data_IF_683453002327
#
_entry.id   IF_683453002327
#
_cell.length_a   1.000
_cell.length_b   1.000
_cell.length_c   1.000
_cell.angle_alpha   90.00
_cell.angle_beta   90.00
_cell.angle_gamma   90.00
#
_symmetry.space_group_name_H-M   'P 1'
#
loop_
_entity.id
_entity.type
_entity.pdbx_description
1 polymer ?
#
# COMPACT_ATOMS: atom_id res chain seq x y z
N UNK A 1 -7.39 -10.32 4.82
CA UNK A 1 -6.51 -10.41 3.55
C UNK A 1 -6.85 -10.47 2.35
N UNK A 2 -6.62 -9.67 1.41
CA UNK A 2 -6.91 -9.53 0.16
C UNK A 2 -5.85 -9.17 -0.93
N UNK A 3 -6.46 -10.46 -2.23
CA UNK A 3 -5.24 -10.26 -3.44
C UNK A 3 -5.74 -9.53 -4.87
N UNK A 4 -4.61 -9.21 -5.15
CA UNK A 4 -4.94 -8.68 -6.63
C UNK A 4 -4.07 -8.65 -7.77
N UNK A 5 -4.21 -10.28 -8.37
CA UNK A 5 -3.17 -10.91 -9.29
C UNK A 5 -2.80 -10.08 -10.83
N UNK A 6 -1.31 -10.05 -10.61
CA UNK A 6 -1.15 -9.86 -12.12
C UNK A 6 -0.77 -7.95 -12.10
N UNK A 7 -0.18 -8.05 -10.71
CA UNK A 7 0.03 -6.28 -10.38
C UNK A 7 1.19 -6.86 -9.32
N UNK A 8 2.18 -5.79 -8.91
CA UNK A 8 2.85 -5.42 -7.87
C UNK A 8 3.35 -4.21 -7.53
N UNK A 9 3.66 -4.24 -6.34
CA UNK A 9 3.46 -3.14 -5.04
C UNK A 9 4.70 -2.46 -5.11
N UNK A 10 5.06 -1.38 -5.79
CA UNK A 10 6.18 -0.56 -5.86
C UNK A 10 6.42 0.91 -4.72
N UNK A 11 7.43 1.12 -5.09
CA UNK A 11 7.24 2.93 -4.07
C UNK A 11 7.67 3.55 -5.14
N UNK A 12 6.82 3.93 -6.24
CA UNK A 12 7.58 5.14 -7.32
C UNK A 12 6.87 5.56 -7.56
N UNK A 13 5.71 6.14 -6.65
CA UNK A 13 4.75 7.16 -6.47
C UNK A 13 5.73 8.58 -5.88
N UNK A 14 5.62 9.61 -6.36
CA UNK A 14 6.08 10.90 -6.04
C UNK A 14 5.28 11.22 -4.80
N UNK A 15 5.61 11.16 -3.65
CA UNK A 15 5.33 11.23 -2.23
C UNK A 15 5.86 13.32 -2.48
N UNK A 16 5.12 13.84 -1.29
CA UNK A 16 4.77 15.41 -1.39
C UNK A 16 6.24 15.76 -0.29
N UNK A 17 6.77 14.72 0.03
CA UNK A 17 8.31 14.90 0.97
C UNK A 17 8.97 14.55 0.09
N UNK A 18 9.14 14.20 -1.06
CA UNK A 18 10.13 13.52 -2.29
C UNK A 18 10.24 12.17 -2.17
N UNK A 19 9.93 11.55 -0.96
CA UNK A 19 9.85 10.01 -0.98
C UNK A 19 9.24 9.23 -2.07
N UNK A 20 9.36 8.43 -2.34
CA UNK A 20 8.49 6.84 -3.34
C UNK A 20 7.67 6.40 -2.21
N UNK A 21 5.93 6.51 -2.44
CA UNK A 21 5.17 6.04 -2.10
C UNK A 21 4.54 4.89 -2.69
N UNK A 22 3.77 3.97 -2.00
CA UNK A 22 3.19 2.73 -2.64
C UNK A 22 2.44 2.92 -3.93
N UNK A 23 2.28 2.09 -4.92
CA UNK A 23 1.55 2.14 -6.08
C UNK A 23 0.99 0.21 -5.93
N UNK A 24 0.12 0.68 -6.89
CA UNK A 24 -0.46 -0.80 -7.45
C UNK A 24 -0.40 -0.63 -8.90
N UNK A 25 0.97 -1.66 -9.33
CA UNK A 25 1.41 -1.36 -10.79
C UNK A 25 0.82 -2.49 -11.60
N UNK A 26 0.60 -2.13 -12.65
CA UNK A 26 -0.13 -3.24 -13.34
C UNK A 26 1.00 -4.07 -14.23
N UNK A 27 1.32 -5.28 -13.95
CA UNK A 27 2.75 -5.96 -15.07
C UNK A 27 2.22 -7.12 -16.15
N UNK A 28 0.99 -7.07 -15.77
CA UNK A 28 -0.56 -8.85 -16.93
C UNK A 28 0.81 -9.58 -16.82
N UNK A 29 1.67 -10.04 -15.42
CA UNK A 29 1.97 -11.52 -15.19
C UNK A 29 1.55 -11.88 -14.11
N UNK A 30 0.83 -12.99 -14.16
CA UNK A 30 -0.47 -13.61 -13.46
C UNK A 30 0.71 -14.22 -11.86
N UNK A 31 1.84 -14.77 -12.15
CA UNK A 31 2.93 -14.82 -10.65
C UNK A 31 2.52 -13.97 -10.14
N UNK A 32 3.08 -12.44 -10.35
CA UNK A 32 2.60 -10.99 -9.56
C UNK A 32 1.12 -10.97 -8.83
N UNK A 33 1.59 -10.76 -7.70
CA UNK A 33 0.54 -9.95 -7.04
C UNK A 33 0.46 -8.81 -6.03
N UNK A 34 -0.63 -7.91 -5.94
CA UNK A 34 -0.33 -7.31 -4.90
C UNK A 34 -1.39 -7.98 -3.54
N UNK A 35 -0.64 -8.29 -2.69
CA UNK A 35 -1.79 -8.50 -1.23
C UNK A 35 -1.90 -6.94 -0.19
N UNK A 36 -2.80 -6.95 0.32
CA UNK A 36 -3.48 -6.26 1.10
C UNK A 36 -4.63 -6.18 2.22
N UNK A 37 -4.84 -5.23 2.96
CA UNK A 37 -5.96 -5.08 4.06
C UNK A 37 -7.32 -4.67 3.09
N UNK A 38 -8.55 -5.69 2.99
CA UNK A 38 -9.68 -4.84 2.69
C UNK A 38 -11.04 -4.50 3.77
N UNK A 39 -10.68 -3.27 3.58
CA UNK A 39 -11.87 -2.74 4.92
C UNK A 39 -13.34 -2.64 4.16
N UNK A 40 -14.24 -2.78 5.25
CA UNK A 40 -15.35 -1.93 4.89
C UNK A 40 -15.89 -0.61 5.76
N UNK A 41 -16.11 0.30 4.61
CA UNK A 41 -16.42 1.49 5.21
C UNK A 41 -17.79 2.41 4.72
N UNK A 42 -18.38 2.55 5.44
CA UNK A 42 -19.60 3.89 4.82
C UNK A 42 -19.60 4.86 3.69
N UNK A 43 -20.25 4.75 2.65
CA UNK A 43 -20.36 5.44 1.81
C UNK A 43 -19.67 6.89 1.85
N UNK A 44 -20.19 7.65 2.57
CA UNK A 44 -20.27 8.78 3.08
C UNK A 44 -18.72 9.02 3.64
N UNK A 45 -18.42 8.54 4.52
CA UNK A 45 -16.62 8.47 4.66
C UNK A 45 -15.63 8.59 3.33
N UNK A 46 -16.22 7.84 2.37
CA UNK A 46 -14.90 8.04 1.07
C UNK A 46 -15.04 9.05 0.83
N UNK A 47 -15.42 10.48 0.99
CA UNK A 47 -14.74 11.72 0.49
C UNK A 47 -14.09 11.86 1.33
N UNK A 48 -14.21 12.20 2.73
CA UNK A 48 -13.09 12.60 3.69
C UNK A 48 -12.10 11.31 3.09
N UNK A 49 -11.63 10.19 3.36
CA UNK A 49 -10.80 9.51 2.80
C UNK A 49 -9.94 9.69 1.23
N UNK A 50 -10.76 10.32 -0.19
CA UNK A 50 -10.36 10.72 -0.83
C UNK A 50 -9.59 12.32 -0.98
N UNK A 51 -9.97 13.01 0.42
CA UNK A 51 -9.14 14.32 0.67
C UNK A 51 -7.79 13.73 1.10
N UNK A 52 -7.92 12.81 2.29
CA UNK A 52 -6.55 12.56 2.65
C UNK A 52 -5.57 11.94 2.02
N UNK A 53 -6.30 10.80 0.93
CA UNK A 53 -5.51 10.25 0.31
C UNK A 53 -4.82 11.40 -1.01
N UNK A 54 -5.20 12.87 -1.48
CA UNK A 54 -5.24 13.74 -2.24
C UNK A 54 -5.53 13.31 -3.34
N UNK A 55 -6.58 12.88 -3.60
CA UNK A 55 -7.28 12.36 -4.78
C UNK A 55 -7.23 13.75 -5.80
N UNK A 56 -6.61 13.31 -7.05
CA UNK A 56 -6.33 14.74 -8.03
C UNK A 56 -5.79 14.89 -8.01
N UNK A 57 -4.25 14.76 -6.73
CA UNK A 57 -3.07 14.87 -6.69
C UNK A 57 -1.76 14.07 -6.54
N UNK A 58 -2.01 12.78 -7.19
CA UNK A 58 -1.09 12.32 -8.00
C UNK A 58 -1.46 10.80 -8.01
N UNK A 59 -2.47 10.42 -6.95
CA UNK A 59 -3.39 9.04 -7.25
C UNK A 59 -4.96 9.42 -7.73
N UNK A 60 -5.41 8.36 -8.46
CA UNK A 60 -6.75 8.09 -9.32
C UNK A 60 -7.43 6.76 -8.17
N UNK A 61 -8.92 7.04 -8.33
CA UNK A 61 -9.31 5.76 -7.64
C UNK A 61 -9.44 4.74 -8.82
N UNK A 62 -9.60 3.60 -8.55
CA UNK A 62 -9.43 2.29 -9.95
C UNK A 62 -10.27 1.32 -8.81
N UNK A 63 -11.43 0.88 -9.64
CA UNK A 63 -12.02 -0.28 -8.72
C UNK A 63 -11.66 -1.45 -9.54
N UNK A 64 -11.32 -2.34 -8.26
CA UNK A 64 -10.80 -4.01 -9.14
C UNK A 64 -11.91 -5.00 -8.81
N UNK A 65 -12.01 -6.09 -9.20
CA UNK A 65 -12.02 -7.84 -8.64
C UNK A 65 -11.24 -8.30 -7.53
N UNK A 66 -11.26 -8.25 -6.11
CA UNK A 66 -10.26 -8.73 -5.18
C UNK A 66 -10.55 -9.90 -4.79
N UNK A 67 -9.85 -10.63 -4.67
CA UNK A 67 -10.17 -12.04 -3.93
C UNK A 67 -9.80 -11.91 -2.84
N UNK A 68 -10.48 -12.44 -1.43
CA UNK A 68 -9.85 -12.31 -0.15
C UNK A 68 -9.29 -13.86 -0.03
N UNK A 69 -8.06 -13.56 1.15
CA UNK A 69 -7.40 -14.94 0.96
C UNK A 69 -8.01 -15.79 2.41
N UNK A 70 -7.78 -17.25 2.40
CA UNK A 70 -8.79 -17.59 3.54
C UNK A 70 -7.88 -17.54 4.73
N UNK A 71 -8.69 -17.39 5.72
CA UNK A 71 -8.66 -17.00 6.71
C UNK A 71 -9.24 -18.06 7.97
N UNK A 72 -8.54 -18.06 9.09
CA UNK A 72 -8.93 -19.00 10.10
C UNK A 72 -10.11 -18.86 10.62
N UNK A 73 -10.85 -17.65 10.26
CA UNK A 73 -12.13 -17.41 10.66
C UNK A 73 -12.93 -17.47 9.50
N UNK A 74 -12.58 -17.85 7.90
CA UNK A 74 -13.18 -18.11 6.77
C UNK A 74 -12.79 -18.57 5.58
N UNK A 75 -13.06 -19.66 6.33
CA UNK A 75 -12.49 -21.18 4.95
C UNK A 75 -12.79 -20.24 3.38
N UNK A 76 -13.56 -19.99 2.84
CA UNK A 76 -14.20 -19.73 1.43
C UNK A 76 -13.62 -18.58 1.10
N UNK A 77 -12.42 -18.43 0.21
CA UNK A 77 -12.18 -17.02 -0.98
C UNK A 77 -13.28 -16.94 -1.32
N UNK A 78 -13.74 -15.24 -1.65
CA UNK A 78 -14.67 -14.77 -1.96
C UNK A 78 -13.61 -13.72 -2.86
N UNK A 79 -14.41 -13.90 -4.07
CA UNK A 79 -14.75 -12.25 -4.84
C UNK A 79 -15.63 -11.51 -4.58
N UNK A 80 -14.71 -9.97 -4.17
CA UNK A 80 -16.21 -8.67 -4.36
C UNK A 80 -15.19 -7.43 -4.86
N UNK A 81 -15.85 -6.74 -5.39
CA UNK A 81 -15.67 -5.57 -6.24
C UNK A 81 -14.88 -4.53 -4.27
N UNK A 82 -13.71 -4.06 -4.75
CA UNK A 82 -12.90 -2.84 -3.95
C UNK A 82 -12.56 -2.08 -4.77
N UNK A 83 -12.13 -0.80 -4.26
CA UNK A 83 -11.39 0.32 -5.22
C UNK A 83 -9.85 0.54 -4.24
N UNK A 84 -9.56 0.57 -4.92
CA UNK A 84 -7.87 1.60 -4.25
C UNK A 84 -7.54 3.10 -5.11
N UNK A 85 -6.35 3.11 -4.81
CA UNK A 85 -5.93 4.47 -5.22
C UNK A 85 -4.81 4.13 -5.90
N UNK A 86 -4.35 4.06 -7.25
CA UNK A 86 -3.41 4.08 -7.79
C UNK A 86 -2.23 5.14 -8.84
N UNK A 87 -1.17 5.49 -9.21
CA UNK A 87 -0.63 6.51 -9.01
C UNK A 87 -1.30 6.69 -10.22
N UNK A 88 -1.16 8.52 -10.60
CA UNK A 88 -1.12 8.85 -11.93
C UNK A 88 0.24 8.72 -12.66
N UNK A 89 -0.09 8.33 -14.04
CA UNK A 89 0.96 8.25 -14.67
C UNK A 89 2.06 9.65 -14.74
N UNK A 90 2.08 10.97 -14.34
CA UNK A 90 2.64 11.73 -14.46
C UNK A 90 3.08 11.98 -12.78
N UNK A 91 2.68 10.64 -11.62
CA UNK A 91 3.68 10.88 -10.80
C UNK A 91 4.14 9.84 -10.30
N UNK A 92 4.41 8.78 -11.47
CA UNK A 92 5.14 8.12 -11.44
C UNK A 92 6.64 8.56 -11.13
N UNK A 93 7.60 7.65 -10.75
CA UNK A 93 9.53 7.62 -10.77
C UNK A 93 10.06 6.85 -10.34
N UNK A 94 10.33 5.73 -11.41
CA UNK A 94 11.25 4.60 -10.81
C UNK A 94 12.61 4.35 -9.50
N UNK A 95 13.03 6.25 -10.02
CA UNK A 95 14.36 6.51 -9.41
C UNK A 95 13.91 6.37 -7.73
N UNK A 96 12.91 6.99 -7.31
CA UNK A 96 12.45 7.02 -5.95
C UNK A 96 12.77 5.90 -4.64
N UNK A 97 12.90 6.04 -4.04
CA UNK A 97 13.07 5.08 -2.53
C UNK A 97 12.06 5.99 -1.33
N UNK A 98 10.93 4.71 -0.75
CA UNK A 98 10.62 5.08 0.26
C UNK A 98 11.63 5.86 1.27
N UNK A 99 11.17 6.82 2.67
CA UNK A 99 11.57 7.02 3.58
C UNK A 99 11.26 5.74 4.32
N UNK A 100 12.81 5.56 5.18
CA UNK A 100 12.96 4.21 6.14
C UNK A 100 11.38 3.86 7.34
N UNK A 101 11.33 5.17 7.58
CA UNK A 101 9.95 4.97 8.50
C UNK A 101 8.57 4.96 8.03
N UNK A 102 8.54 4.96 6.77
CA UNK A 102 7.10 5.20 5.62
C UNK A 102 7.39 3.43 5.39
N UNK A 103 8.61 2.86 4.51
CA UNK A 103 8.94 1.54 4.24
C UNK A 103 8.57 0.55 6.31
N UNK A 104 9.66 0.97 6.47
CA UNK A 104 8.61 0.19 8.02
C UNK A 104 7.15 0.30 8.47
N UNK A 105 6.35 1.06 8.57
CA UNK A 105 4.80 1.34 8.74
C UNK A 105 4.54 0.36 7.84
N UNK A 106 4.59 0.13 6.28
CA UNK A 106 4.21 -0.61 5.52
C UNK A 106 4.42 -2.13 5.88
N UNK A 107 5.67 -2.55 5.85
CA UNK A 107 6.00 -4.09 6.76
C UNK A 107 5.71 -4.28 8.23
N UNK A 108 5.10 -3.09 8.60
CA UNK A 108 4.67 -3.27 9.79
C UNK A 108 3.40 -3.94 9.55
N UNK A 109 2.65 -2.80 8.78
CA UNK A 109 1.15 -2.96 8.60
C UNK A 109 0.59 -4.46 7.87
N UNK A 110 1.82 -4.54 7.04
CA UNK A 110 1.67 -6.37 6.59
C UNK A 110 1.69 -7.45 7.70
N UNK A 111 2.80 -7.21 8.84
CA UNK A 111 2.88 -8.41 9.57
C UNK A 111 1.96 -8.15 10.37
N UNK A 112 1.14 -6.70 11.19
CA UNK A 112 0.12 -6.81 11.57
C UNK A 112 -1.37 -7.40 10.80
N UNK A 113 -1.56 -7.27 9.81
CA UNK A 113 -2.58 -8.26 9.10
C UNK A 113 -2.25 -9.75 8.94
N UNK A 114 -1.33 -9.88 9.04
CA UNK A 114 -0.91 -11.55 8.72
C UNK A 114 -0.62 -11.51 7.42
N UNK A 115 -0.04 -10.95 6.19
CA UNK A 115 -0.09 -11.26 5.30
C UNK A 115 0.80 -12.39 4.87
N UNK A 116 0.89 -13.22 4.08
CA UNK A 116 1.92 -13.69 4.17
C UNK A 116 3.14 -13.64 4.06
N UNK A 117 4.31 -14.41 4.49
CA UNK A 117 5.03 -14.36 4.75
C UNK A 117 6.38 -14.05 3.74
N UNK A 118 6.40 -14.74 2.56
CA UNK A 118 6.79 -14.38 1.14
C UNK A 118 6.72 -12.75 0.60
N UNK A 119 5.58 -12.29 1.07
CA UNK A 119 5.04 -11.64 0.89
C UNK A 119 5.25 -9.89 1.73
N UNK A 120 5.70 -10.57 2.64
CA UNK A 120 6.05 -10.20 3.93
C UNK A 120 7.83 -9.21 3.30
N UNK A 121 8.21 -10.42 3.10
CA UNK A 121 9.94 -10.48 3.23
C UNK A 121 10.52 -9.98 1.61
N UNK A 122 9.26 -10.16 0.86
CA UNK A 122 9.61 -9.52 -0.51
C UNK A 122 9.46 -7.71 -0.72
N UNK A 123 8.69 -6.97 0.36
CA UNK A 123 8.04 -5.71 0.84
C UNK A 123 9.11 -6.04 1.60
N UNK A 124 10.00 -6.08 2.53
CA UNK A 124 11.48 -5.69 3.28
C UNK A 124 12.61 -5.85 2.59
N UNK A 125 13.03 -6.03 1.71
CA UNK A 125 13.66 -6.73 1.17
C UNK A 125 13.91 -4.84 0.04
N UNK A 126 12.80 -4.54 -0.12
CA UNK A 126 13.09 -3.15 -1.11
C UNK A 126 13.90 -2.09 0.37
N UNK A 127 14.64 -1.70 -0.78
CA UNK A 127 15.23 -0.48 -0.68
C UNK A 127 14.80 0.67 -0.05
N UNK A 128 14.81 1.19 1.12
CA UNK A 128 14.53 2.62 1.68
C UNK A 128 15.84 3.64 2.45
N UNK A 129 15.47 4.75 2.16
CA UNK A 129 16.37 5.84 2.32
C UNK A 129 16.32 7.12 3.42
N UNK A 130 17.05 7.17 4.55
CA UNK A 130 17.05 7.89 6.03
C UNK A 130 16.02 9.11 5.11
N UNK A 131 15.15 9.61 5.89
CA UNK A 131 14.64 10.70 5.89
C UNK A 131 15.50 12.07 7.11
N UNK A 132 15.93 13.05 5.87
CA UNK A 132 16.55 14.44 6.41
C UNK A 132 15.75 15.45 7.92
N UNK A 133 14.64 14.90 7.50
CA UNK A 133 13.73 15.96 8.55
C UNK A 133 13.54 14.61 9.89
N UNK A 134 14.30 15.34 10.52
CA UNK A 134 14.57 14.55 11.74
C UNK A 134 13.20 14.48 12.86
N UNK A 135 12.27 15.27 12.47
CA UNK A 135 11.54 15.77 13.37
C UNK A 135 10.32 14.96 12.97
N UNK A 136 9.46 14.92 11.19
CA UNK A 136 8.47 13.55 11.15
C UNK A 136 9.57 12.60 11.00
N UNK A 137 10.22 12.13 10.94
CA UNK A 137 11.35 11.14 11.48
C UNK A 137 10.64 9.82 12.99
N UNK A 138 11.19 11.18 13.69
CA UNK A 138 11.05 10.89 15.22
C UNK A 138 9.27 10.55 15.55
N UNK A 139 8.54 11.43 14.59
CA UNK A 139 7.05 11.23 14.78
C UNK A 139 6.73 10.13 14.43
N UNK A 140 6.59 9.63 13.48
CA UNK A 140 6.80 8.21 12.63
C UNK A 140 6.82 7.30 13.51
N UNK A 141 8.19 7.32 13.96
CA UNK A 141 9.46 6.43 15.12
C UNK A 141 8.20 6.37 16.61
N UNK A 142 7.49 7.25 16.84
CA UNK A 142 6.74 7.35 17.43
C UNK A 142 5.02 6.21 17.83
N UNK A 143 4.71 6.16 16.46
CA UNK A 143 3.58 5.91 15.81
C UNK A 143 4.30 4.54 15.63
N UNK A 144 4.86 3.65 15.15
CA UNK A 144 5.64 2.83 14.62
C UNK A 144 5.81 1.42 16.49
N UNK A 145 6.41 1.80 17.55
CA UNK A 145 6.24 1.72 18.74
C UNK A 145 4.83 1.52 19.64
N UNK A 146 4.16 2.09 19.17
CA UNK A 146 2.75 2.01 19.78
C UNK A 146 1.84 1.02 18.49
N UNK A 147 1.97 0.17 17.77
CA UNK A 147 1.50 -0.65 16.94
C UNK A 147 2.02 -1.95 17.76
#
# INVERSE_FOLDING_TARGET
>A
PAVLPGHQLRFHKRGRDGSGKCNIWRTDNPADRVIGALYRMLAHEKPLLDSAEGLGRGYQVTTFQLRTLATAEQDCPAELPGFCYVAQPDHIDDTLRPFSWYHELVVTGARYHRLPADYIDHIDGIESQPDHDFERHALHQRILRNL
#
